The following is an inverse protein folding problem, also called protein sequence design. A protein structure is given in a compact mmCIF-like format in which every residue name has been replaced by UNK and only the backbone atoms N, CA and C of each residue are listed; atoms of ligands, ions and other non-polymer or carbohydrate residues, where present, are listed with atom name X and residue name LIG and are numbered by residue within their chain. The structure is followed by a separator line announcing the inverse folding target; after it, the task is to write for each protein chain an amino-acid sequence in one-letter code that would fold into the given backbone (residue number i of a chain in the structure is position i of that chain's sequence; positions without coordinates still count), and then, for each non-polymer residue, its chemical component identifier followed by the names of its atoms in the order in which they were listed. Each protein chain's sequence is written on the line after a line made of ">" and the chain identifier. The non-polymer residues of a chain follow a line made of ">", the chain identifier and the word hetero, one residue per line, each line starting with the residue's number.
data_IF_639439407611
#
_entry.id   IF_639439407611
#
_cell.length_a   1.000
_cell.length_b   1.000
_cell.length_c   1.000
_cell.angle_alpha   90.00
_cell.angle_beta   90.00
_cell.angle_gamma   90.00
#
_symmetry.space_group_name_H-M   'P 1'
#
loop_
_entity.id
_entity.type
_entity.pdbx_description
1 polymer ?
#
# COMPACT_ATOMS: atom_id res chain seq x y z
N UNK A 1 14.06 4.61 13.96
CA UNK A 1 13.69 4.18 12.13
C UNK A 1 12.45 3.04 12.14
N UNK A 2 11.32 3.68 12.27
CA UNK A 2 10.45 2.80 12.47
C UNK A 2 9.88 2.04 10.58
N UNK A 3 9.41 0.95 11.06
CA UNK A 3 8.98 0.06 9.28
C UNK A 3 7.81 -0.01 9.12
N UNK A 4 6.49 0.27 8.37
CA UNK A 4 5.49 0.63 8.33
C UNK A 4 5.31 -0.21 6.69
N UNK A 5 4.45 -1.13 7.31
CA UNK A 5 4.09 -2.28 6.09
C UNK A 5 2.29 -1.42 5.81
N UNK A 6 2.79 -1.34 4.48
CA UNK A 6 1.11 -0.70 3.56
C UNK A 6 0.31 -1.80 2.85
N UNK A 7 -0.40 -2.53 3.41
CA UNK A 7 -0.92 -3.40 2.77
C UNK A 7 -2.49 -2.90 1.65
N UNK A 8 -2.11 -2.72 0.18
CA UNK A 8 -3.34 -3.07 -0.52
C UNK A 8 -4.00 -4.45 -0.41
N UNK A 9 -5.34 -4.41 0.25
CA UNK A 9 -6.31 -5.52 0.30
C UNK A 9 -6.68 -6.18 -0.94
N UNK A 10 -6.88 -5.50 -1.96
CA UNK A 10 -6.76 -5.76 -3.29
C UNK A 10 -5.92 -6.51 -4.15
N UNK A 11 -5.87 -6.92 -5.30
CA UNK A 11 -4.89 -7.39 -6.05
C UNK A 11 -4.58 -6.57 -7.21
N UNK A 12 -4.66 -5.28 -6.76
CA UNK A 12 -4.26 -3.93 -7.96
C UNK A 12 -3.08 -3.53 -7.75
N UNK A 13 -2.03 -3.95 -8.74
CA UNK A 13 -0.74 -3.67 -8.23
C UNK A 13 -0.82 -1.87 -8.49
N UNK A 14 -1.43 -0.84 -9.31
CA UNK A 14 -1.54 0.22 -9.54
C UNK A 14 -2.06 0.91 -9.13
N UNK A 15 -2.89 0.15 -7.92
CA UNK A 15 -3.43 0.87 -7.02
C UNK A 15 -2.41 0.54 -5.63
N UNK A 16 -1.40 0.03 -5.41
CA UNK A 16 -0.77 0.01 -4.35
C UNK A 16 0.73 1.34 -5.06
N UNK A 17 0.81 1.22 -5.98
CA UNK A 17 1.98 2.31 -6.40
C UNK A 17 1.11 3.86 -6.48
N UNK A 18 -0.19 3.56 -6.08
CA UNK A 18 -0.46 5.03 -6.13
C UNK A 18 -0.54 5.29 -4.29
N UNK A 19 -0.79 4.26 -3.65
CA UNK A 19 -0.91 4.07 -2.33
C UNK A 19 0.62 4.90 -2.21
N UNK A 20 2.11 3.79 -2.25
CA UNK A 20 3.10 4.41 -2.27
C UNK A 20 3.27 5.89 -2.69
N UNK A 21 2.91 6.32 -3.52
CA UNK A 21 2.98 7.73 -3.79
C UNK A 21 2.80 9.09 -2.91
N UNK A 22 1.47 8.57 -2.00
CA UNK A 22 0.67 9.24 -1.38
C UNK A 22 1.61 9.23 0.06
N UNK A 23 1.60 7.86 0.16
CA UNK A 23 2.55 8.09 1.46
C UNK A 23 4.21 8.41 1.79
N UNK A 24 4.84 8.71 0.10
CA UNK A 24 6.16 8.90 0.08
C UNK A 24 6.32 10.49 0.35
N UNK A 25 4.84 11.55 0.62
CA UNK A 25 4.72 12.69 0.96
C UNK A 25 4.97 13.18 2.66
N UNK A 26 4.74 12.12 3.12
CA UNK A 26 4.32 12.10 4.79
C UNK A 26 5.01 11.51 5.77
N UNK A 27 5.81 10.73 5.15
CA UNK A 27 6.71 9.82 5.75
C UNK A 27 7.90 10.75 6.58
N UNK A 28 8.09 10.39 7.72
CA UNK A 28 9.32 10.81 8.47
C UNK A 28 10.83 10.35 7.58
N UNK A 29 11.99 11.53 7.83
CA UNK A 29 13.18 10.95 6.74
C UNK A 29 13.50 9.51 7.53
N UNK A 30 13.41 9.28 8.77
CA UNK A 30 13.75 7.39 8.92
C UNK A 30 13.04 6.44 8.94
N UNK A 31 11.36 6.90 7.76
CA UNK A 31 10.98 5.64 8.43
C UNK A 31 11.14 5.00 7.06
N UNK A 32 11.03 3.66 7.35
CA UNK A 32 10.94 2.35 6.32
C UNK A 32 9.71 2.22 5.79
N UNK A 33 9.49 2.09 4.60
CA UNK A 33 8.02 1.58 3.82
C UNK A 33 8.29 0.59 3.46
N UNK A 34 7.46 -0.57 3.37
CA UNK A 34 7.07 -1.73 2.90
C UNK A 34 5.66 -1.76 2.43
N UNK A 35 5.59 -2.11 0.93
CA UNK A 35 4.39 -1.76 0.47
C UNK A 35 4.04 -3.45 -0.10
N UNK A 36 2.55 -4.21 -0.07
CA UNK A 36 2.24 -5.42 -0.36
C UNK A 36 0.91 -5.32 -0.76
N UNK A 37 0.95 -5.86 -1.96
CA UNK A 37 -0.03 -6.35 -2.67
C UNK A 37 -0.87 -7.40 -2.71
N UNK A 38 -2.19 -7.80 -2.26
CA UNK A 38 -2.16 -9.04 -1.77
C UNK A 38 -2.27 -10.07 -3.12
N UNK A 39 -1.85 -10.87 -2.94
CA UNK A 39 -1.85 -12.09 -3.72
C UNK A 39 -3.07 -12.66 -4.46
N UNK A 40 -4.33 -12.68 -3.34
CA UNK A 40 -5.47 -13.25 -4.16
C UNK A 40 -6.60 -12.13 -3.59
N UNK A 41 -7.82 -12.52 -4.42
CA UNK A 41 -9.09 -11.63 -3.53
C UNK A 41 -9.49 -10.82 -5.02
N UNK A 42 -10.33 -9.60 -4.81
CA UNK A 42 -10.62 -9.40 -5.54
C UNK A 42 -9.99 -8.17 -5.93
N UNK A 43 -9.92 -7.66 -7.58
CA UNK A 43 -9.07 -6.27 -7.80
C UNK A 43 -9.68 -4.94 -7.23
N UNK A 44 -10.81 -5.20 -6.91
CA UNK A 44 -11.72 -3.74 -6.05
C UNK A 44 -11.98 -4.08 -4.80
N UNK A 45 -12.50 -3.64 -3.75
CA UNK A 45 -13.52 -3.71 -2.77
C UNK A 45 -15.03 -3.29 -2.88
N UNK A 46 -15.71 -3.68 -3.11
CA UNK A 46 -16.82 -3.10 -3.92
C UNK A 46 -18.29 -3.96 -2.37
N UNK A 47 -17.99 -3.94 -1.68
CA UNK A 47 -19.26 -4.10 -0.85
C UNK A 47 -20.54 -3.69 -0.91
N UNK A 48 -21.97 -4.62 -1.01
CA UNK A 48 -22.95 -4.32 -0.38
C UNK A 48 -23.65 -4.34 0.41
#
# INVERSE_FOLDING_TARGET
>A
MPKLLLINPNTTQSMTDKMVRSAAGVLAPDSELIAATSAYGPPSIEGY
#
